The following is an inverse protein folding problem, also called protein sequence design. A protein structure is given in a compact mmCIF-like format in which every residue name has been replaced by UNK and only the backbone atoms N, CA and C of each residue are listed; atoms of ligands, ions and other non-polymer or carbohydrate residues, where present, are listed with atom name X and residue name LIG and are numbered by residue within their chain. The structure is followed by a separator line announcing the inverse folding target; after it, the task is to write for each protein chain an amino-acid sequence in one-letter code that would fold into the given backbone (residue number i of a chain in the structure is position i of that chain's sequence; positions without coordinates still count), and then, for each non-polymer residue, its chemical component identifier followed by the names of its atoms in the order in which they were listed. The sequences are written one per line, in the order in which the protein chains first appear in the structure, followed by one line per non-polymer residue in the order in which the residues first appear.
data_IF_657555669554
#
_entry.id   IF_657555669554
#
_cell.length_a   1.000
_cell.length_b   1.000
_cell.length_c   1.000
_cell.angle_alpha   90.00
_cell.angle_beta   90.00
_cell.angle_gamma   90.00
#
_symmetry.space_group_name_H-M   'P 1'
#
loop_
_entity.id
_entity.type
_entity.pdbx_description
1 polymer ?
#
# COMPACT_ATOMS: atom_id res chain seq x y z
N UNK A 1 1.31 -15.73 -7.84
CA UNK A 1 0.49 -15.03 -9.05
C UNK A 1 0.16 -13.39 -8.81
N UNK A 2 0.26 -13.06 -9.58
CA UNK A 2 -0.29 -10.95 -9.78
C UNK A 2 -1.46 -10.91 -10.37
N UNK A 3 -2.29 -10.37 -9.23
CA UNK A 3 -3.72 -10.16 -9.44
C UNK A 3 -3.63 -9.07 -10.92
N UNK A 4 -4.20 -9.03 -11.90
CA UNK A 4 -4.71 -8.25 -12.69
C UNK A 4 -6.08 -7.28 -12.94
N UNK A 5 -6.79 -6.56 -12.11
CA UNK A 5 -8.06 -5.96 -12.31
C UNK A 5 -8.64 -4.98 -13.18
N UNK A 6 -9.58 -5.14 -13.93
CA UNK A 6 -10.32 -4.07 -14.81
C UNK A 6 -11.84 -3.63 -14.73
N UNK A 7 -12.27 -2.42 -14.63
CA UNK A 7 -13.87 -2.24 -14.54
C UNK A 7 -13.49 -0.85 -15.64
N UNK A 8 -15.24 -1.28 -16.20
CA UNK A 8 -16.10 -0.26 -17.06
C UNK A 8 -16.36 1.24 -16.58
N UNK A 9 -15.87 1.30 -15.06
CA UNK A 9 -16.41 2.23 -13.96
C UNK A 9 -15.19 3.09 -13.93
N UNK A 10 -14.56 3.72 -14.90
CA UNK A 10 -13.40 4.76 -14.48
C UNK A 10 -13.55 5.69 -13.51
N UNK A 11 -12.67 6.28 -13.04
CA UNK A 11 -13.03 7.49 -11.98
C UNK A 11 -13.79 7.40 -10.76
N UNK A 12 -14.11 6.05 -10.36
CA UNK A 12 -14.29 5.40 -9.21
C UNK A 12 -13.52 4.84 -8.52
N UNK A 13 -14.11 4.56 -7.01
CA UNK A 13 -12.48 3.58 -6.19
C UNK A 13 -13.37 2.46 -6.99
N UNK A 14 -12.28 1.38 -6.40
CA UNK A 14 -12.23 0.01 -7.28
C UNK A 14 -12.73 -0.81 -6.09
N UNK A 15 -12.37 -0.38 -4.42
CA UNK A 15 -12.58 -1.05 -3.73
C UNK A 15 -14.87 -0.73 -3.18
N UNK A 16 -14.94 0.00 -3.52
CA UNK A 16 -16.49 0.95 -4.14
C UNK A 16 -17.34 -0.14 -5.15
N UNK A 17 -16.59 -0.60 -6.13
CA UNK A 17 -17.44 -1.23 -7.53
C UNK A 17 -17.33 -2.52 -7.11
N UNK A 18 -16.60 -3.13 -6.20
CA UNK A 18 -16.07 -4.30 -5.78
C UNK A 18 -17.06 -5.11 -5.35
N UNK A 19 -17.54 -3.65 -4.14
CA UNK A 19 -18.68 -4.13 -3.15
C UNK A 19 -19.98 -3.56 -3.81
N UNK A 20 -20.48 -3.32 -4.47
CA UNK A 20 -21.58 -2.64 -4.55
C UNK A 20 -21.98 -3.26 -6.62
N UNK A 21 -20.99 -3.69 -7.59
CA UNK A 21 -21.30 -4.37 -8.13
C UNK A 21 -19.91 -4.95 -9.08
N UNK A 22 -19.35 -6.30 -7.83
CA UNK A 22 -18.45 -7.15 -8.55
C UNK A 22 -18.37 -7.79 -9.49
N UNK A 23 -19.91 -7.49 -10.13
CA UNK A 23 -19.46 -8.14 -11.59
C UNK A 23 -19.19 -7.53 -12.93
N UNK A 24 -18.88 -5.91 -12.95
CA UNK A 24 -18.60 -5.09 -13.40
C UNK A 24 -16.93 -5.13 -13.36
N UNK A 25 -16.50 -5.76 -12.64
CA UNK A 25 -14.66 -6.24 -12.61
C UNK A 25 -14.70 -7.43 -13.13
N UNK A 26 -13.48 -7.13 -14.55
CA UNK A 26 -12.91 -8.14 -15.02
C UNK A 26 -11.39 -8.04 -13.96
N UNK A 27 -11.65 -9.93 -13.57
CA UNK A 27 -10.12 -10.27 -13.27
C UNK A 27 -9.29 -11.23 -13.84
N UNK A 28 -8.20 -10.63 -13.85
CA UNK A 28 -7.23 -11.93 -14.71
C UNK A 28 -6.09 -12.39 -13.35
N UNK A 29 -5.42 -13.90 -12.98
CA UNK A 29 -4.15 -14.01 -13.02
C UNK A 29 -3.10 -14.42 -13.58
N UNK A 30 -2.06 -13.76 -13.27
CA UNK A 30 -1.27 -13.40 -13.90
C UNK A 30 0.12 -14.68 -13.66
N UNK A 31 0.35 -15.19 -14.55
CA UNK A 31 1.50 -16.70 -13.76
C UNK A 31 3.16 -15.17 -14.33
N UNK A 32 3.69 -15.11 -12.93
CA UNK A 32 4.95 -14.17 -13.06
C UNK A 32 6.48 -14.32 -14.08
N UNK A 33 6.37 -15.95 -14.13
CA UNK A 33 7.17 -16.16 -15.62
C UNK A 33 6.71 -16.63 -16.80
N UNK A 34 5.46 -15.94 -16.78
CA UNK A 34 5.01 -16.21 -18.39
C UNK A 34 4.94 -14.66 -18.38
N UNK A 35 4.13 -13.73 -17.46
CA UNK A 35 3.47 -12.23 -18.13
C UNK A 35 2.36 -12.24 -18.07
N UNK A 36 2.16 -11.34 -18.56
CA UNK A 36 0.58 -11.32 -18.82
C UNK A 36 0.45 -11.36 -20.63
N UNK A 37 -0.41 -11.99 -20.77
CA UNK A 37 -0.34 -12.58 -22.18
C UNK A 37 -1.43 -11.65 -23.08
N UNK A 38 -1.37 -11.64 -24.12
CA UNK A 38 -2.49 -11.79 -25.40
C UNK A 38 -3.54 -11.60 -24.76
N UNK A 39 -3.51 -12.66 -24.98
CA UNK A 39 -5.49 -13.63 -24.58
C UNK A 39 -5.97 -12.64 -23.25
N UNK A 40 -5.04 -12.54 -22.25
CA UNK A 40 -5.48 -11.96 -21.16
C UNK A 40 -5.69 -10.68 -21.13
N UNK A 41 -4.88 -10.11 -21.71
CA UNK A 41 -5.08 -8.10 -22.48
C UNK A 41 -6.14 -7.99 -23.35
N UNK A 42 -6.21 -9.05 -24.20
CA UNK A 42 -7.83 -9.08 -24.67
C UNK A 42 -8.95 -8.96 -24.03
N UNK A 43 -9.22 -10.23 -22.97
CA UNK A 43 -10.14 -10.16 -21.98
C UNK A 43 -10.60 -8.58 -21.12
N UNK A 44 -9.29 -8.58 -20.54
CA UNK A 44 -8.97 -6.88 -19.64
C UNK A 44 -9.86 -5.61 -20.68
N UNK A 45 -9.06 -5.46 -21.72
CA UNK A 45 -9.91 -4.95 -22.71
C UNK A 45 -11.12 -4.82 -23.27
N UNK A 46 -11.75 -5.92 -23.23
CA UNK A 46 -13.23 -5.84 -23.37
C UNK A 46 -13.89 -5.43 -22.39
N UNK A 47 -13.64 -6.23 -20.99
CA UNK A 47 -14.00 -6.16 -20.01
C UNK A 47 -14.28 -4.43 -19.15
N UNK A 48 -13.06 -4.08 -19.45
CA UNK A 48 -13.40 -2.22 -19.79
C UNK A 48 -14.63 -1.66 -20.57
N UNK A 49 -15.23 -2.53 -21.56
CA UNK A 49 -15.82 -2.05 -22.36
C UNK A 49 -15.36 -0.88 -23.45
N UNK A 50 -13.61 -1.24 -24.14
CA UNK A 50 -13.04 -0.15 -24.81
C UNK A 50 -12.81 -0.65 -26.41
N UNK A 51 -13.31 0.40 -26.92
CA UNK A 51 -13.54 0.47 -28.50
C UNK A 51 -12.83 -0.54 -29.27
N UNK A 52 -13.03 -1.48 -30.36
CA UNK A 52 -12.10 -2.55 -31.13
C UNK A 52 -11.20 -1.46 -31.45
N UNK A 53 -10.59 -0.84 -32.37
CA UNK A 53 -9.81 0.47 -32.61
C UNK A 53 -8.85 0.65 -31.49
N UNK A 54 -9.05 0.61 -30.12
CA UNK A 54 -8.34 0.85 -28.87
C UNK A 54 -8.00 -0.38 -28.30
N UNK A 55 -8.69 -1.55 -28.80
CA UNK A 55 -7.79 -2.69 -28.09
C UNK A 55 -6.40 -3.03 -27.59
N UNK A 56 -5.80 -2.88 -29.29
CA UNK A 56 -4.68 -3.28 -29.46
C UNK A 56 -3.53 -2.24 -28.38
N UNK A 57 -3.81 -0.95 -28.38
CA UNK A 57 -3.02 -0.01 -27.60
C UNK A 57 -3.57 0.03 -25.86
N UNK A 58 -4.53 -0.39 -25.59
CA UNK A 58 -4.71 -0.73 -24.39
C UNK A 58 -4.00 -1.95 -23.85
N UNK A 59 -3.78 -3.45 -24.76
CA UNK A 59 -3.28 -4.36 -24.62
C UNK A 59 -1.87 -4.41 -23.94
N UNK A 60 -1.30 -2.99 -25.36
CA UNK A 60 0.23 -2.93 -24.89
C UNK A 60 0.01 -2.03 -23.28
N UNK A 61 -0.50 -0.88 -23.27
CA UNK A 61 -0.52 -0.36 -21.92
C UNK A 61 -0.44 -0.99 -20.84
N UNK A 62 -1.50 -1.94 -20.47
CA UNK A 62 -1.81 -2.90 -19.95
C UNK A 62 -0.57 -3.97 -19.37
N UNK A 63 0.16 -4.54 -20.36
CA UNK A 63 1.52 -5.18 -20.43
C UNK A 63 2.79 -4.34 -20.44
N UNK A 64 2.79 -2.57 -20.59
CA UNK A 64 3.48 -1.76 -19.67
C UNK A 64 3.74 -1.63 -18.43
N UNK A 65 2.05 -1.39 -18.11
CA UNK A 65 1.85 -1.56 -16.62
C UNK A 65 2.42 -2.53 -15.81
N UNK A 66 1.96 -3.71 -16.33
CA UNK A 66 2.21 -5.22 -15.68
C UNK A 66 3.90 -4.99 -15.25
N UNK A 67 4.39 -5.25 -16.33
CA UNK A 67 5.96 -4.53 -16.59
C UNK A 67 7.07 -3.70 -15.47
N UNK A 68 6.18 -2.76 -15.80
CA UNK A 68 6.52 -1.60 -14.68
C UNK A 68 6.24 -2.04 -13.17
N UNK A 69 5.30 -2.78 -12.69
CA UNK A 69 4.98 -3.23 -11.18
C UNK A 69 5.53 -4.22 -11.21
N UNK A 70 6.52 -5.24 -12.03
CA UNK A 70 7.03 -6.60 -12.01
C UNK A 70 8.52 -5.29 -11.37
N UNK A 71 9.49 -4.87 -12.32
CA UNK A 71 10.65 -3.65 -12.57
C UNK A 71 10.56 -3.37 -11.30
N UNK A 72 9.81 -2.35 -10.43
CA UNK A 72 10.00 -1.27 -9.56
C UNK A 72 9.28 -2.07 -8.22
N UNK A 73 9.36 -3.46 -8.24
CA UNK A 73 8.91 -3.80 -7.11
C UNK A 73 7.60 -3.43 -6.02
N UNK A 74 6.53 -2.60 -6.93
CA UNK A 74 5.43 -2.12 -6.71
C UNK A 74 4.22 -3.33 -5.93
N UNK A 75 3.82 -3.03 -4.97
CA UNK A 75 2.80 -3.64 -4.29
C UNK A 75 1.24 -3.17 -4.97
N UNK A 76 1.30 -2.26 -5.61
CA UNK A 76 -0.09 -1.73 -5.92
C UNK A 76 0.56 -0.61 -7.29
N UNK A 77 -0.38 -1.31 -8.32
CA UNK A 77 -0.43 0.10 -9.21
C UNK A 77 -1.60 -0.17 -9.94
N UNK A 78 -1.94 1.11 -10.07
CA UNK A 78 -3.46 1.14 -10.53
C UNK A 78 -3.33 2.94 -11.62
N UNK A 79 -4.62 2.72 -12.89
CA UNK A 79 -4.44 4.19 -13.36
C UNK A 79 -5.81 3.50 -13.18
N UNK A 80 -6.49 5.24 -12.93
CA UNK A 80 -7.76 5.46 -12.93
C UNK A 80 -8.04 6.69 -12.66
N UNK A 81 -8.60 6.96 -14.06
CA UNK A 81 -9.60 6.36 -15.49
C UNK A 81 -8.05 6.21 -16.30
N UNK A 82 -7.93 4.97 -17.27
CA UNK A 82 -7.95 4.69 -18.16
C UNK A 82 -8.51 5.10 -19.40
N UNK A 83 -8.54 5.97 -19.94
CA UNK A 83 -9.43 6.67 -21.51
C UNK A 83 -8.86 6.10 -22.66
N UNK A 84 -9.39 5.94 -23.72
CA UNK A 84 -9.56 5.38 -24.76
C UNK A 84 -9.70 6.73 -25.95
N UNK A 85 -8.91 7.33 -26.81
CA UNK A 85 -9.55 8.32 -27.69
C UNK A 85 -10.14 8.02 -29.09
N UNK A 86 -11.14 8.77 -29.45
CA UNK A 86 -11.84 8.36 -31.02
C UNK A 86 -10.56 8.17 -31.99
N UNK A 87 -9.45 8.51 -31.86
CA UNK A 87 -8.41 7.85 -33.19
C UNK A 87 -7.75 6.64 -32.74
N UNK A 88 -8.33 5.90 -31.68
CA UNK A 88 -7.67 4.44 -31.59
C UNK A 88 -6.86 4.53 -30.26
N UNK A 89 -5.96 5.74 -29.84
CA UNK A 89 -5.01 5.96 -28.66
C UNK A 89 -5.72 5.76 -27.36
N UNK A 90 -4.62 5.63 -26.34
CA UNK A 90 -4.88 5.19 -25.27
C UNK A 90 -4.24 5.89 -24.02
N UNK A 91 -5.25 6.86 -23.30
CA UNK A 91 -4.04 7.42 -22.40
C UNK A 91 -4.46 7.32 -20.69
N UNK A 92 -3.19 7.24 -19.86
CA UNK A 92 -3.50 7.25 -18.70
C UNK A 92 -3.48 8.80 -17.90
N UNK A 93 -4.75 9.13 -17.70
CA UNK A 93 -5.13 9.90 -17.08
C UNK A 93 -4.71 10.68 -15.34
N UNK A 94 -4.48 9.47 -14.56
CA UNK A 94 -4.06 9.28 -13.41
C UNK A 94 -3.62 7.94 -12.83
N UNK A 95 -2.30 7.82 -11.77
CA UNK A 95 -2.06 7.10 -11.85
C UNK A 95 -1.22 6.54 -9.74
N UNK A 96 -1.61 5.83 -9.41
CA UNK A 96 -1.64 5.42 -8.02
C UNK A 96 -0.29 4.11 -7.91
N UNK A 97 0.79 4.55 -7.37
CA UNK A 97 1.39 3.34 -7.12
C UNK A 97 2.12 3.42 -5.84
N UNK A 98 1.92 2.14 -5.26
CA UNK A 98 2.31 1.86 -3.57
C UNK A 98 3.66 0.66 -4.22
N UNK A 99 5.04 1.00 -3.19
CA UNK A 99 6.21 0.22 -3.84
C UNK A 99 6.35 -0.99 -2.38
N UNK A 100 7.19 -1.52 -2.56
CA UNK A 100 7.56 -2.44 -1.02
C UNK A 100 8.57 -1.84 -0.22
N UNK A 101 8.67 -1.15 0.51
CA UNK A 101 9.31 -0.31 1.56
C UNK A 101 10.65 -1.56 1.69
N UNK A 102 10.86 -2.44 1.46
CA UNK A 102 11.81 -3.84 1.78
C UNK A 102 12.83 -3.46 0.28
N UNK A 103 12.10 -3.14 -0.38
CA UNK A 103 12.88 -3.42 -1.73
C UNK A 103 13.37 -2.00 -2.22
N UNK A 104 13.26 -0.76 -1.85
CA UNK A 104 13.82 0.03 -2.07
C UNK A 104 15.14 0.38 -2.22
N UNK A 105 16.11 -0.51 -0.87
CA UNK A 105 17.59 -0.13 -1.59
C UNK A 105 17.93 -0.40 -2.62
N UNK A 106 17.42 -1.29 -3.71
CA UNK A 106 18.08 -1.19 -4.91
C UNK A 106 16.78 -0.92 -5.88
N UNK A 107 15.81 0.20 -5.55
CA UNK A 107 15.06 1.33 -5.89
C UNK A 107 15.44 2.73 -6.32
N UNK A 108 16.78 2.91 -6.31
CA UNK A 108 16.97 4.44 -5.91
C UNK A 108 16.20 5.24 -6.99
N UNK A 109 15.94 5.39 -8.40
CA UNK A 109 15.02 6.14 -8.80
C UNK A 109 13.80 6.42 -8.27
N UNK A 110 13.33 5.00 -7.97
CA UNK A 110 11.77 5.17 -7.22
C UNK A 110 12.11 6.17 -5.75
N UNK A 111 13.08 5.69 -4.82
CA UNK A 111 13.22 6.47 -3.87
C UNK A 111 13.63 8.28 -3.96
N UNK A 112 14.00 8.34 -5.33
CA UNK A 112 14.11 9.71 -5.83
C UNK A 112 12.66 10.37 -6.40
N UNK A 113 11.73 9.69 -6.41
CA UNK A 113 10.46 10.27 -6.73
C UNK A 113 9.59 10.48 -5.60
N UNK A 114 10.21 10.30 -4.62
CA UNK A 114 9.57 10.39 -2.84
C UNK A 114 8.48 11.42 -2.83
N UNK A 115 7.65 12.03 -2.60
CA UNK A 115 6.76 13.10 -2.26
C UNK A 115 6.46 12.96 -0.89
N UNK A 116 7.10 13.52 0.05
CA UNK A 116 7.02 13.43 1.18
C UNK A 116 5.79 14.46 1.68
N UNK A 117 5.07 15.64 0.74
CA UNK A 117 4.14 16.06 1.46
C UNK A 117 2.39 15.25 0.89
N UNK A 118 2.78 14.19 -0.12
CA UNK A 118 1.56 13.10 -0.13
C UNK A 118 2.11 11.98 0.99
N UNK A 119 2.44 12.01 2.20
CA UNK A 119 2.54 10.61 3.33
C UNK A 119 1.95 11.37 4.12
N UNK A 120 1.79 10.84 5.07
CA UNK A 120 1.46 10.86 6.50
C UNK A 120 2.56 11.32 7.19
N UNK A 121 2.30 12.59 8.01
CA UNK A 121 3.23 13.55 8.52
C UNK A 121 4.02 12.56 9.61
N UNK A 122 3.21 11.68 10.67
CA UNK A 122 3.76 11.21 11.78
C UNK A 122 4.50 9.99 11.07
N UNK A 123 3.96 9.24 9.73
CA UNK A 123 5.05 8.16 9.28
C UNK A 123 6.61 8.94 8.62
N UNK A 124 5.91 10.02 7.92
CA UNK A 124 7.65 11.02 7.55
C UNK A 124 8.25 11.14 8.66
N UNK A 125 7.63 11.12 9.84
CA UNK A 125 8.76 11.59 11.28
C UNK A 125 9.08 10.88 11.60
N UNK A 126 8.45 9.51 11.73
CA UNK A 126 8.88 7.92 12.26
C UNK A 126 10.02 7.34 11.38
N UNK A 127 10.05 7.63 10.58
CA UNK A 127 10.77 6.99 9.03
C UNK A 127 12.71 7.63 9.63
N UNK A 128 12.67 9.10 9.69
CA UNK A 128 14.06 9.62 10.41
C UNK A 128 14.89 9.27 11.34
N UNK A 129 13.76 8.34 12.65
CA UNK A 129 14.34 7.57 13.62
C UNK A 129 14.75 5.92 13.04
N UNK A 130 14.31 5.55 11.69
CA UNK A 130 14.45 4.13 11.23
C UNK A 130 12.94 3.40 12.32
N UNK A 131 12.05 3.81 12.67
CA UNK A 131 10.60 3.32 13.29
C UNK A 131 9.95 2.90 12.03
N UNK A 132 9.42 1.42 12.57
CA UNK A 132 8.48 1.17 11.52
C UNK A 132 7.31 1.22 11.76
N UNK A 133 6.47 2.59 11.58
CA UNK A 133 4.79 3.41 12.15
C UNK A 133 3.96 3.25 10.78
N UNK A 134 2.90 2.70 11.71
CA UNK A 134 1.76 3.19 10.54
C UNK A 134 0.88 4.07 11.30
N UNK A 135 0.06 4.98 10.92
CA UNK A 135 -0.80 5.73 11.63
C UNK A 135 -2.22 4.87 11.42
N UNK A 136 -3.16 5.28 12.85
CA UNK A 136 -4.75 4.30 12.11
C UNK A 136 -5.52 4.93 12.98
N UNK A 137 -6.58 4.95 12.80
CA UNK A 137 -7.50 6.15 13.33
C UNK A 137 -8.50 5.74 14.63
N UNK A 138 -7.33 4.81 15.72
CA UNK A 138 -7.94 4.50 16.87
C UNK A 138 -7.81 5.27 18.23
N UNK A 139 -7.99 4.71 18.99
CA UNK A 139 -7.64 5.79 20.33
C UNK A 139 -6.62 4.58 21.21
N UNK A 140 -6.13 3.70 21.54
CA UNK A 140 -4.88 3.46 21.82
C UNK A 140 -3.62 3.24 21.31
N UNK A 141 -2.60 4.06 21.64
CA UNK A 141 -1.56 3.75 20.97
C UNK A 141 -0.31 2.56 21.51
N UNK A 142 0.00 1.68 20.27
CA UNK A 142 0.79 0.84 20.27
C UNK A 142 2.34 1.29 20.30
N UNK A 143 3.34 0.72 21.60
CA UNK A 143 4.82 0.83 21.44
C UNK A 143 5.07 -0.72 21.57
N UNK A 144 5.41 -1.38 20.54
CA UNK A 144 5.91 -3.38 20.76
C UNK A 144 7.32 -2.92 19.79
N UNK A 145 8.00 -4.04 20.52
CA UNK A 145 8.95 -4.65 19.86
C UNK A 145 8.99 -6.00 18.95
N UNK A 146 9.20 -5.81 17.75
CA UNK A 146 8.84 -6.99 17.28
C UNK A 146 7.10 -6.85 16.07
N UNK A 147 7.51 -7.17 14.85
CA UNK A 147 5.98 -6.39 13.93
C UNK A 147 4.93 -7.98 14.41
N UNK A 148 5.34 -8.91 14.76
CA UNK A 148 4.14 -10.34 15.00
C UNK A 148 3.39 -9.73 16.22
N UNK A 149 4.74 -9.44 17.43
CA UNK A 149 3.81 -9.17 18.71
C UNK A 149 2.96 -7.34 18.45
N UNK A 150 3.25 -6.81 17.79
CA UNK A 150 2.72 -5.21 17.25
C UNK A 150 1.23 -5.60 16.86
N UNK A 151 1.05 -6.59 15.85
CA UNK A 151 0.08 -7.16 15.05
C UNK A 151 -1.04 -7.50 16.21
N UNK A 152 -0.08 -8.47 16.84
CA UNK A 152 -0.90 -9.60 18.04
C UNK A 152 -1.40 -8.70 19.56
N UNK A 153 -1.05 -7.61 19.42
CA UNK A 153 -0.88 -6.56 20.71
C UNK A 153 -2.51 -6.11 20.03
N UNK A 154 -2.36 -5.54 18.42
CA UNK A 154 -3.23 -4.79 17.83
C UNK A 154 -4.87 -5.46 17.73
N UNK A 155 -4.70 -6.77 17.41
CA UNK A 155 -5.69 -7.97 17.56
C UNK A 155 -6.34 -7.59 19.04
N UNK A 156 -5.69 -7.75 20.13
CA UNK A 156 -5.86 -7.93 21.31
C UNK A 156 -6.72 -6.79 21.55
N UNK A 157 -6.38 -5.48 21.27
CA UNK A 157 -6.93 -4.27 21.84
C UNK A 157 -7.98 -4.39 20.78
N UNK A 158 -9.01 -4.89 20.20
CA UNK A 158 -9.71 -4.74 18.98
C UNK A 158 -10.72 -5.31 19.67
N UNK A 159 -9.87 -7.26 20.27
CA UNK A 159 -10.68 -8.29 21.09
C UNK A 159 -11.27 -7.59 22.17
N UNK A 160 -11.06 -6.26 22.96
CA UNK A 160 -11.49 -5.83 24.44
C UNK A 160 -12.47 -4.39 23.70
N UNK A 161 -12.78 -4.65 22.71
CA UNK A 161 -13.42 -3.06 22.55
C UNK A 161 -12.64 -1.83 22.07
N UNK A 162 -11.60 -2.18 22.01
CA UNK A 162 -10.79 -0.42 21.58
C UNK A 162 -10.68 -0.31 20.22
N UNK A 163 -9.96 0.32 19.84
CA UNK A 163 -8.93 0.92 18.43
C UNK A 163 -7.54 0.98 18.62
N UNK A 164 -6.83 0.12 17.58
CA UNK A 164 -5.24 0.69 18.00
C UNK A 164 -4.95 1.63 17.09
N UNK A 165 -4.67 3.27 17.41
CA UNK A 165 -4.29 4.26 17.36
C UNK A 165 -2.49 4.29 16.19
N UNK A 166 -2.29 3.13 15.95
CA UNK A 166 -1.08 2.96 15.18
C UNK A 166 -0.16 1.48 15.25
N UNK A 167 0.16 1.20 14.44
CA UNK A 167 1.04 0.15 14.53
C UNK A 167 2.37 0.18 14.74
N UNK A 168 3.24 0.36 15.50
CA UNK A 168 4.49 0.55 15.80
C UNK A 168 5.33 -0.58 16.14
N UNK A 169 6.20 -0.66 15.66
CA UNK A 169 7.67 -1.89 15.64
C UNK A 169 9.19 -0.86 16.08
N UNK A 170 9.20 -1.14 17.48
CA UNK A 170 10.84 -0.21 18.12
C UNK A 170 11.89 -1.11 17.48
N UNK A 171 11.74 -2.00 16.82
CA UNK A 171 12.76 -3.54 16.75
C UNK A 171 13.23 -3.84 18.44
N UNK A 172 14.75 -4.62 18.19
CA UNK A 172 14.77 -5.81 18.87
C UNK A 172 15.92 -4.61 19.68
N UNK A 173 16.48 -4.10 19.16
CA UNK A 173 17.79 -3.10 19.60
C UNK A 173 17.67 -1.51 20.02
N UNK A 174 16.24 -1.18 19.80
CA UNK A 174 15.79 -0.04 20.12
C UNK A 174 16.66 0.80 21.35
N UNK A 175 17.01 1.99 21.21
CA UNK A 175 17.35 3.35 21.79
C UNK A 175 16.76 3.88 22.66
N UNK A 176 17.00 5.11 23.70
CA UNK A 176 16.23 5.59 24.35
C UNK A 176 15.76 6.62 23.42
N UNK A 177 16.79 6.98 22.66
CA UNK A 177 15.85 8.26 21.43
C UNK A 177 15.11 7.67 20.79
N UNK A 178 14.97 6.15 20.11
CA UNK A 178 13.82 5.78 18.95
C UNK A 178 12.76 5.90 19.98
N UNK A 179 12.61 5.06 21.49
CA UNK A 179 11.82 5.33 22.16
C UNK A 179 10.82 6.25 22.65
N UNK A 180 11.87 7.64 22.75
CA UNK A 180 11.42 8.75 23.24
C UNK A 180 10.56 9.29 22.05
N UNK A 181 11.22 8.83 20.65
CA UNK A 181 10.73 9.98 19.57
C UNK A 181 9.41 9.08 18.99
N UNK A 182 9.15 7.46 19.11
CA UNK A 182 8.00 7.10 19.12
C UNK A 182 6.93 7.57 19.95
N UNK A 183 7.25 7.48 21.23
CA UNK A 183 6.09 8.40 22.28
C UNK A 183 5.79 9.71 22.02
N UNK A 184 7.28 10.69 21.17
CA UNK A 184 6.33 12.08 21.06
C UNK A 184 5.45 11.81 19.93
N UNK A 185 5.80 11.09 18.98
CA UNK A 185 4.80 10.90 17.34
C UNK A 185 3.41 10.55 18.16
N UNK A 186 3.49 9.36 19.26
CA UNK A 186 2.29 8.96 19.11
C UNK A 186 1.49 9.85 19.87
N UNK A 187 1.57 10.74 20.92
CA UNK A 187 1.16 11.78 22.01
C UNK A 187 0.70 13.01 20.70
N UNK A 188 0.91 12.98 19.77
CA UNK A 188 1.19 14.35 18.98
C UNK A 188 -0.41 14.14 18.67
N UNK A 189 -0.78 12.45 18.49
CA UNK A 189 -2.51 12.48 18.04
C UNK A 189 -2.93 12.63 19.07
N UNK A 190 -4.33 13.47 18.64
CA UNK A 190 -4.97 13.79 20.20
C UNK A 190 -6.51 12.81 20.60
N UNK A 191 -6.17 11.87 19.65
CA UNK A 191 -7.26 10.64 19.76
C UNK A 191 -6.94 9.73 20.85
N UNK A 192 -5.94 9.95 20.78
CA UNK A 192 -5.02 8.44 21.99
C UNK A 192 -5.81 9.09 23.39
N UNK A 193 -6.08 7.80 24.04
CA UNK A 193 -6.57 8.10 25.21
C UNK A 193 -5.23 7.25 26.33
N UNK A 194 -5.48 6.05 25.81
CA UNK A 194 -4.07 5.56 26.33
C UNK A 194 -3.37 4.79 25.68
N UNK A 195 -1.61 4.54 26.16
CA UNK A 195 -0.46 3.79 25.33
C UNK A 195 -0.66 2.53 26.42
N UNK A 196 -0.54 1.37 24.87
CA UNK A 196 0.02 0.18 25.45
C UNK A 196 1.33 -0.18 25.01
N UNK A 197 2.34 -0.61 26.44
CA UNK A 197 3.86 -0.57 25.68
C UNK A 197 3.65 -2.35 26.09
N UNK A 198 4.35 -3.40 24.67
CA UNK A 198 4.05 -4.16 25.26
C UNK A 198 5.88 -4.58 24.13
N UNK A 199 6.56 -4.95 25.39
CA UNK A 199 8.20 -5.29 24.79
C UNK A 199 8.01 -6.72 25.52
N UNK A 200 8.44 -7.46 24.27
CA UNK A 200 9.43 -8.96 24.52
C UNK A 200 10.62 -8.77 24.98
N UNK A 201 11.17 -8.66 26.44
CA UNK A 201 12.42 -8.39 26.99
C UNK A 201 12.82 -9.88 26.44
N UNK A 202 14.66 -9.08 26.90
CA UNK A 202 15.28 -10.20 26.46
C UNK A 202 16.81 -9.67 25.51
N UNK A 203 16.31 -9.41 24.24
CA UNK A 203 16.59 -8.65 23.32
C UNK A 203 16.98 -7.22 24.12
N UNK A 204 15.87 -6.43 23.93
CA UNK A 204 15.64 -5.13 24.36
C UNK A 204 15.33 -5.10 25.93
N UNK A 205 16.31 -4.20 26.19
CA UNK A 205 16.40 -3.70 27.99
C UNK A 205 15.26 -2.85 28.32
N UNK A 206 14.34 -3.46 28.98
CA UNK A 206 13.13 -2.68 29.68
C UNK A 206 13.68 -1.77 30.44
N UNK A 207 14.58 -1.26 30.91
CA UNK A 207 15.28 -0.14 32.56
C UNK A 207 16.11 0.98 32.05
N UNK A 208 16.25 1.12 30.31
CA UNK A 208 16.19 1.88 29.64
C UNK A 208 15.67 2.80 28.73
#
# INVERSE_FOLDING_TARGET
SVAMMASYEGGMDIEEVAHKTPEKIVKVFINPLVGLTDAQGLELAKGMGMLEASIPACVDTLKKLYTCYMETDASLAEINPLIHETDGTVKAIDAKFNFDSNALYRQEEIVAMRDLDEEDADEVEASKFDLAYISLDGNIGCLVNGAGLAMATMDTIKLFGAEPANFLDVGGGATTEKVTEAFKIMLKNTKVKGILVNIFGGIMKCDT
#
